data_IF_860643914631
#
_entry.id   IF_860643914631
#
_cell.length_a   1.000
_cell.length_b   1.000
_cell.length_c   1.000
_cell.angle_alpha   90.00
_cell.angle_beta   90.00
_cell.angle_gamma   90.00
#
_symmetry.space_group_name_H-M   'P 1'
#
loop_
_entity.id
_entity.type
_entity.pdbx_description
1 polymer ?
#
# COMPACT_ATOMS: atom_id res chain seq x y z
N UNK A 1 -2.33 13.12 22.06
CA UNK A 1 -2.59 12.11 20.87
C UNK A 1 -1.06 13.12 20.26
N UNK A 2 -0.17 11.73 20.66
CA UNK A 2 0.81 11.97 19.61
C UNK A 2 1.25 12.40 18.59
N UNK A 3 1.64 13.27 17.56
CA UNK A 3 2.38 13.51 16.05
C UNK A 3 2.81 12.84 15.57
N UNK A 4 2.37 11.78 14.44
CA UNK A 4 3.06 10.70 13.43
C UNK A 4 4.09 11.92 13.30
N UNK A 5 5.63 10.82 13.69
CA UNK A 5 6.83 11.04 13.58
C UNK A 5 7.40 10.16 11.83
N UNK A 6 6.12 10.01 11.29
CA UNK A 6 6.86 9.30 9.81
C UNK A 6 4.83 9.44 9.22
N UNK A 7 4.85 8.82 7.77
CA UNK A 7 3.83 8.63 7.04
C UNK A 7 4.49 7.93 6.21
N UNK A 8 3.06 6.71 6.41
CA UNK A 8 3.56 5.24 5.10
C UNK A 8 2.70 6.02 4.18
N UNK A 9 2.85 6.37 2.87
CA UNK A 9 2.04 5.97 1.66
C UNK A 9 2.13 4.61 0.66
N UNK A 10 0.42 4.50 0.99
CA UNK A 10 0.04 3.14 0.33
C UNK A 10 -0.28 3.53 -1.17
N UNK A 11 0.56 3.44 -2.17
CA UNK A 11 -0.30 4.21 -4.03
C UNK A 11 -0.32 2.56 -4.87
N UNK A 12 -1.73 2.62 -5.19
CA UNK A 12 -2.43 2.00 -5.85
C UNK A 12 -1.74 2.19 -7.33
N UNK A 13 -1.98 1.15 -7.84
CA UNK A 13 -1.86 1.29 -9.48
C UNK A 13 -3.30 1.90 -10.25
N UNK A 14 -4.01 1.33 -9.24
CA UNK A 14 -5.38 1.66 -9.94
C UNK A 14 -6.01 3.15 -10.16
N UNK A 15 -6.83 3.65 -11.09
CA UNK A 15 -7.55 5.16 -10.80
C UNK A 15 -8.44 5.26 -9.81
N UNK A 16 -8.46 6.23 -9.02
CA UNK A 16 -9.62 6.54 -8.19
C UNK A 16 -11.11 6.71 -8.74
N UNK A 17 -11.00 7.05 -10.26
CA UNK A 17 -12.09 7.05 -11.03
C UNK A 17 -12.69 5.85 -10.81
N UNK A 18 -13.53 5.43 -10.46
CA UNK A 18 -14.66 3.92 -10.30
C UNK A 18 -14.85 3.10 -11.72
N UNK A 19 -13.98 2.70 -11.93
CA UNK A 19 -13.88 2.13 -13.43
C UNK A 19 -13.07 0.74 -13.40
N UNK A 20 -12.36 0.46 -12.74
CA UNK A 20 -11.78 -0.72 -12.26
C UNK A 20 -12.78 -1.97 -12.06
N UNK A 21 -14.03 -1.62 -11.61
CA UNK A 21 -15.15 -2.63 -11.67
C UNK A 21 -16.10 -2.95 -12.35
N UNK A 22 -16.11 -2.10 -13.62
CA UNK A 22 -16.30 -2.52 -15.07
C UNK A 22 -15.38 -2.92 -16.46
N UNK A 23 -14.21 -2.44 -15.98
CA UNK A 23 -13.49 -3.09 -16.99
C UNK A 23 -13.09 -4.62 -16.59
N UNK A 24 -13.13 -4.93 -15.15
CA UNK A 24 -12.55 -6.26 -14.66
C UNK A 24 -13.68 -7.18 -14.66
N UNK A 25 -14.81 -6.52 -14.53
CA UNK A 25 -16.08 -7.35 -15.30
C UNK A 25 -15.78 -8.12 -16.44
N UNK A 26 -16.00 -7.12 -17.73
CA UNK A 26 -15.73 -7.18 -19.25
C UNK A 26 -14.72 -8.00 -19.37
N UNK A 27 -13.53 -7.63 -18.99
CA UNK A 27 -12.05 -8.50 -19.84
C UNK A 27 -12.35 -9.92 -18.91
N UNK A 28 -12.58 -10.42 -17.82
CA UNK A 28 -12.55 -11.62 -17.50
C UNK A 28 -13.60 -12.27 -18.09
N UNK A 29 -14.28 -12.40 -18.84
CA UNK A 29 -15.58 -12.27 -19.69
C UNK A 29 -15.05 -12.67 -21.24
N UNK A 30 -14.05 -11.59 -21.48
CA UNK A 30 -13.98 -11.53 -23.09
C UNK A 30 -12.34 -11.74 -23.53
N UNK A 31 -11.57 -11.73 -22.40
CA UNK A 31 -9.84 -12.20 -22.95
C UNK A 31 -9.35 -13.11 -21.27
N UNK A 32 -9.08 -14.55 -20.87
CA UNK A 32 -8.73 -14.79 -20.39
C UNK A 32 -7.15 -14.77 -20.14
N UNK A 33 -6.18 -14.11 -20.79
CA UNK A 33 -5.15 -14.48 -21.13
C UNK A 33 -4.18 -12.85 -20.82
N UNK A 34 -5.07 -11.78 -20.93
CA UNK A 34 -4.41 -10.62 -20.75
C UNK A 34 -5.15 -9.72 -19.39
N UNK A 35 -5.54 -10.20 -18.81
CA UNK A 35 -6.15 -9.55 -17.79
C UNK A 35 -4.93 -9.39 -16.77
N UNK A 36 -4.54 -7.31 -16.60
CA UNK A 36 -3.91 -6.96 -15.40
C UNK A 36 -3.61 -7.89 -14.45
N UNK A 37 -2.87 -8.43 -13.77
CA UNK A 37 -2.52 -9.02 -12.22
C UNK A 37 -3.35 -7.82 -11.39
N UNK A 38 -4.54 -8.90 -10.55
CA UNK A 38 -4.90 -7.85 -9.24
C UNK A 38 -4.25 -6.72 -8.89
N UNK A 39 -4.13 -5.75 -8.25
CA UNK A 39 -3.48 -4.48 -7.77
C UNK A 39 -3.03 -5.48 -6.31
N UNK A 40 -1.77 -5.54 -6.01
CA UNK A 40 -1.46 -6.28 -5.24
C UNK A 40 -1.50 -5.87 -3.70
N UNK A 41 -1.48 -4.02 -4.10
CA UNK A 41 -2.27 -3.45 -2.90
C UNK A 41 -3.42 -3.07 -2.54
N UNK A 42 -4.06 -3.21 -3.91
CA UNK A 42 -5.66 -3.79 -3.20
C UNK A 42 -6.20 -4.78 -2.98
N UNK A 43 -5.59 -5.72 -3.24
CA UNK A 43 -5.86 -7.22 -2.06
C UNK A 43 -5.15 -7.27 -0.91
N UNK A 44 -4.34 -6.57 -0.46
CA UNK A 44 -4.06 -6.67 1.02
C UNK A 44 -5.16 -5.56 1.39
N UNK A 45 -5.15 -4.61 0.84
CA UNK A 45 -6.65 -3.40 1.50
C UNK A 45 -8.00 -4.08 1.20
N UNK A 46 -8.60 -4.65 0.44
CA UNK A 46 -9.50 -4.54 -0.03
C UNK A 46 -10.29 -6.20 0.20
N UNK A 47 -9.37 -7.59 0.14
CA UNK A 47 -9.23 -8.64 -0.69
C UNK A 47 -9.93 -8.47 -1.84
N UNK A 48 -9.10 -7.77 -2.94
CA UNK A 48 -9.58 -8.02 -4.45
C UNK A 48 -10.92 -6.81 -4.78
N UNK A 49 -12.05 -7.23 -5.40
CA UNK A 49 -12.88 -6.50 -6.08
C UNK A 49 -13.85 -5.60 -5.26
N UNK A 50 -13.85 -5.75 -3.30
CA UNK A 50 -14.18 -5.25 -3.11
C UNK A 50 -14.05 -3.36 -2.75
N UNK A 51 -14.68 -2.26 -2.68
CA UNK A 51 -14.16 -1.05 -2.10
C UNK A 51 -14.05 -0.24 -0.91
N UNK A 52 -14.24 -1.44 -0.22
CA UNK A 52 -14.48 -1.45 1.47
C UNK A 52 -13.10 -2.17 1.83
N UNK A 53 -12.61 -1.24 2.60
CA UNK A 53 -11.29 -2.06 3.67
C UNK A 53 -12.11 -3.09 4.26
N UNK A 54 -11.13 -4.91 4.34
CA UNK A 54 -11.65 -5.53 5.13
C UNK A 54 -11.11 -5.50 6.33
N UNK A 55 -12.04 -6.30 7.55
CA UNK A 55 -11.63 -6.11 9.09
C UNK A 55 -10.17 -6.10 9.42
N UNK A 56 -9.69 -7.44 8.19
CA UNK A 56 -8.26 -7.74 8.55
C UNK A 56 -7.16 -6.35 8.45
N UNK A 57 -7.33 -5.41 7.21
CA UNK A 57 -6.72 -4.31 7.13
C UNK A 57 -7.19 -3.11 8.00
N UNK A 58 -8.38 -2.83 8.39
CA UNK A 58 -8.57 -1.72 9.57
C UNK A 58 -7.79 -2.30 10.66
N UNK A 59 -7.71 -2.93 10.86
CA UNK A 59 -6.84 -3.97 11.85
C UNK A 59 -5.42 -3.39 11.94
N UNK A 60 -4.95 -3.62 10.97
CA UNK A 60 -3.74 -3.55 10.81
C UNK A 60 -3.21 -2.20 10.53
N UNK A 61 -3.96 -0.92 9.86
CA UNK A 61 -3.62 0.13 9.47
C UNK A 61 -4.03 0.79 11.32
N UNK A 62 -4.73 -0.01 12.12
CA UNK A 62 -4.84 1.01 13.29
C UNK A 62 -3.73 0.41 14.24
N UNK A 63 -2.91 -0.98 13.93
CA UNK A 63 -1.72 -1.60 14.44
C UNK A 63 -0.65 -0.20 13.97
N UNK A 64 -0.51 -0.04 13.20
CA UNK A 64 0.26 1.20 11.88
C UNK A 64 0.14 2.42 12.79
N UNK A 65 -0.99 2.72 12.87
CA UNK A 65 -1.49 4.19 13.05
C UNK A 65 -1.14 4.63 14.94
N UNK A 66 -1.66 2.89 15.65
CA UNK A 66 -0.99 3.18 16.87
C UNK A 66 0.73 3.00 17.41
N UNK A 67 1.42 2.76 16.66
CA UNK A 67 2.95 3.16 16.43
C UNK A 67 3.55 4.78 16.34
N UNK A 68 2.64 5.56 16.27
CA UNK A 68 2.52 7.15 15.48
C UNK A 68 3.11 6.98 14.00
N UNK A 69 2.55 5.68 13.32
CA UNK A 69 2.67 6.08 12.09
C UNK A 69 1.24 6.25 11.50
N UNK A 70 0.85 7.68 10.12
CA UNK A 70 0.26 7.83 9.39
C UNK A 70 0.01 7.15 8.45
N UNK A 71 -1.14 6.54 8.52
CA UNK A 71 -1.54 5.60 7.01
C UNK A 71 -2.11 6.43 5.95
N UNK A 72 -1.40 6.61 4.81
CA UNK A 72 -1.92 7.50 3.97
C UNK A 72 -2.71 6.69 2.63
N UNK A 73 -3.49 6.09 2.26
CA UNK A 73 -3.53 5.56 0.58
C UNK A 73 -4.11 6.32 -0.01
N UNK A 74 -3.74 6.09 -1.51
CA UNK A 74 -4.09 7.00 -2.71
C UNK A 74 -3.78 6.54 -3.75
N UNK A 75 -4.97 6.51 -4.93
CA UNK A 75 -5.00 5.86 -6.06
C UNK A 75 -3.56 6.65 -7.00
N UNK A 76 -3.32 6.29 -8.03
CA UNK A 76 -2.46 6.84 -8.77
C UNK A 76 -2.42 8.39 -9.61
N UNK A 77 -4.00 8.68 -9.79
CA UNK A 77 -4.25 10.03 -9.94
C UNK A 77 -4.71 11.26 -8.84
N UNK A 78 -4.40 10.84 -7.34
CA UNK A 78 -4.72 10.86 -5.95
C UNK A 78 -3.09 11.42 -5.57
N UNK A 79 -2.50 11.61 -5.77
CA UNK A 79 -1.07 11.22 -5.49
C UNK A 79 -0.42 13.07 -5.39
N UNK A 80 -0.33 13.62 -4.29
CA UNK A 80 0.01 14.91 -4.00
C UNK A 80 1.05 15.29 -5.02
N UNK A 81 1.24 16.18 -5.72
CA UNK A 81 2.20 16.56 -6.51
C UNK A 81 3.57 16.53 -6.68
N UNK A 82 4.56 16.70 -4.74
CA UNK A 82 5.65 16.39 -4.60
C UNK A 82 6.03 14.79 -4.60
N UNK A 83 5.22 13.74 -4.06
CA UNK A 83 5.17 12.62 -4.28
C UNK A 83 5.27 11.94 -5.40
N UNK A 84 4.03 12.22 -6.11
CA UNK A 84 4.53 12.04 -7.94
C UNK A 84 5.15 12.64 -8.15
N UNK A 85 5.67 13.32 -8.13
CA UNK A 85 7.39 13.67 -9.09
C UNK A 85 8.05 12.78 -8.48
N UNK A 86 8.58 12.76 -7.09
CA UNK A 86 9.54 12.00 -7.09
C UNK A 86 9.20 10.38 -7.17
N UNK A 87 8.27 10.01 -7.56
CA UNK A 87 7.71 8.48 -7.64
C UNK A 87 8.47 8.36 -9.73
N UNK A 88 7.52 9.48 -10.39
CA UNK A 88 8.10 9.83 -11.64
C UNK A 88 10.00 10.03 -11.77
N UNK A 89 10.46 10.52 -11.32
CA UNK A 89 11.89 10.85 -10.85
C UNK A 89 12.95 9.82 -10.81
N UNK A 90 12.00 9.10 -9.93
CA UNK A 90 12.91 7.71 -9.64
C UNK A 90 12.56 6.50 -10.26
N UNK A 91 11.38 6.51 -11.09
CA UNK A 91 11.20 5.62 -11.93
C UNK A 91 10.54 4.80 -11.21
N UNK A 92 9.87 4.45 -10.18
CA UNK A 92 8.95 3.78 -9.05
C UNK A 92 7.77 3.45 -9.84
N UNK A 93 7.67 1.73 -9.71
CA UNK A 93 7.03 1.33 -10.33
C UNK A 93 5.17 0.86 -9.17
N UNK A 94 4.67 1.28 -9.64
CA UNK A 94 3.32 0.86 -9.24
C UNK A 94 2.26 -0.78 -9.12
N UNK A 95 1.74 -1.36 -7.85
CA UNK A 95 1.72 -0.10 -6.69
C UNK A 95 2.88 -0.52 -5.81
N UNK A 96 3.16 0.74 -5.03
CA UNK A 96 4.20 0.42 -3.96
C UNK A 96 3.65 1.26 -2.90
N UNK A 97 4.52 0.79 -1.28
CA UNK A 97 4.66 1.56 -0.09
C UNK A 97 5.77 2.10 0.08
N UNK A 98 5.50 3.42 0.44
CA UNK A 98 6.49 4.62 0.88
C UNK A 98 6.50 5.49 1.95
N UNK A 99 7.77 5.24 2.54
CA UNK A 99 7.73 6.26 3.83
C UNK A 99 8.17 7.43 3.93
N UNK A 100 7.38 8.48 4.38
CA UNK A 100 8.52 10.13 4.57
C UNK A 100 9.80 9.58 5.26
N UNK A 101 10.94 10.62 5.36
CA UNK A 101 12.03 10.61 6.04
C UNK A 101 11.78 11.36 6.76
N UNK A 102 11.80 10.51 8.56
CA UNK A 102 12.12 11.55 9.50
C UNK A 102 12.97 12.91 9.23
N UNK A 103 12.56 14.03 9.22
CA UNK A 103 13.28 15.29 9.69
C UNK A 103 13.57 15.70 8.68
N UNK A 104 13.73 14.86 7.10
CA UNK A 104 14.15 15.77 6.09
C UNK A 104 13.03 15.54 4.71
N UNK A 105 12.95 16.48 4.22
CA UNK A 105 12.05 16.44 2.84
C UNK A 105 12.23 15.31 2.01
N UNK A 106 12.05 14.03 1.83
CA UNK A 106 12.68 12.65 1.23
C UNK A 106 11.45 11.80 1.35
N UNK A 107 11.69 10.74 0.34
CA UNK A 107 10.62 9.53 0.08
C UNK A 107 11.52 8.46 0.49
N UNK A 108 11.40 7.40 0.60
CA UNK A 108 12.04 5.97 0.79
C UNK A 108 10.95 4.78 0.53
N UNK A 109 11.53 3.90 -0.55
CA UNK A 109 10.37 2.87 -0.74
C UNK A 109 10.65 1.88 0.09
N UNK A 110 9.60 1.28 0.72
CA UNK A 110 9.23 0.27 1.71
C UNK A 110 8.96 -0.98 1.20
N UNK A 111 8.17 -1.22 -0.09
CA UNK A 111 8.01 -1.95 -0.97
C UNK A 111 7.64 -1.86 -2.18
N UNK A 112 8.20 -2.54 -2.68
CA UNK A 112 8.13 -2.44 -4.27
C UNK A 112 6.80 -3.42 -4.83
N UNK A 113 6.49 -3.13 -5.98
CA UNK A 113 5.35 -4.26 -6.66
C UNK A 113 5.33 -6.01 -6.32
N UNK A 114 6.91 -5.95 -6.32
CA UNK A 114 7.15 -7.38 -6.34
C UNK A 114 6.84 -8.28 -4.69
N UNK A 115 7.50 -6.86 -3.71
CA UNK A 115 7.64 -7.47 -2.61
C UNK A 115 6.07 -7.17 -2.11
N UNK A 116 5.21 -6.41 -2.35
CA UNK A 116 3.85 -6.43 -2.70
C UNK A 116 2.81 -7.69 -2.81
N UNK A 117 3.45 -8.12 -4.43
CA UNK A 117 2.55 -9.05 -4.86
C UNK A 117 3.03 -10.57 -3.30
N UNK A 118 4.25 -10.64 -3.16
CA UNK A 118 4.51 -11.27 -2.71
C UNK A 118 4.20 -11.97 -1.05
N UNK A 119 3.23 -10.84 -0.81
CA UNK A 119 2.69 -11.14 0.54
C UNK A 119 1.18 -11.31 0.13
N UNK A 120 0.64 -11.90 -1.04
CA UNK A 120 -0.96 -12.69 -1.19
C UNK A 120 -1.93 -12.07 -0.62
N UNK A 121 -1.76 -10.86 -0.46
CA UNK A 121 -3.30 -10.16 0.05
C UNK A 121 -3.34 -10.25 1.82
N UNK A 122 -1.77 -10.38 2.34
CA UNK A 122 -2.50 -10.63 3.57
C UNK A 122 -1.54 -9.08 4.35
N UNK A 123 -2.94 -8.62 5.12
CA UNK A 123 -2.93 -7.83 6.18
C UNK A 123 -1.64 -7.84 7.27
N UNK A 124 -1.49 -9.16 7.76
CA UNK A 124 -0.76 -9.21 8.61
C UNK A 124 1.16 -9.35 8.19
N UNK A 125 1.01 -10.28 7.29
CA UNK A 125 2.24 -10.57 6.87
C UNK A 125 2.84 -8.88 5.95
N UNK A 126 1.92 -7.93 5.72
CA UNK A 126 1.94 -6.36 5.44
C UNK A 126 2.84 -5.87 6.27
N UNK A 127 2.40 -5.84 7.71
CA UNK A 127 2.84 -5.34 9.23
C UNK A 127 4.05 -5.86 9.49
N UNK A 128 3.23 -7.35 9.63
CA UNK A 128 5.12 -7.83 9.79
C UNK A 128 6.28 -7.69 8.79
N UNK A 129 6.02 -6.73 7.38
CA UNK A 129 7.38 -6.93 6.58
C UNK A 129 7.57 -5.07 6.90
N UNK A 130 6.59 -4.24 7.05
CA UNK A 130 6.86 -3.37 7.92
C UNK A 130 8.12 -2.91 9.23
N UNK A 131 7.88 -4.00 10.21
CA UNK A 131 8.70 -4.06 11.07
C UNK A 131 9.85 -4.76 10.62
N UNK A 132 10.11 -5.59 9.62
CA UNK A 132 11.28 -6.27 9.51
C UNK A 132 12.62 -4.81 8.60
N UNK A 133 11.51 -3.81 8.40
CA UNK A 133 12.08 -2.76 7.27
C UNK A 133 12.09 -1.68 7.88
N UNK A 134 11.86 -1.51 10.01
CA UNK A 134 12.28 -0.29 10.58
C UNK A 134 10.93 0.61 10.44
N UNK A 135 10.10 0.23 9.89
CA UNK A 135 8.99 1.50 9.38
C UNK A 135 8.09 1.60 10.63
N UNK A 136 7.85 0.80 11.70
CA UNK A 136 7.69 0.68 12.69
C UNK A 136 8.26 0.68 13.95
N UNK A 137 7.96 0.82 15.01
CA UNK A 137 8.87 0.14 15.90
C UNK A 137 8.90 -0.40 16.79
N UNK A 138 9.10 -1.78 16.99
CA UNK A 138 9.18 -2.86 17.37
C UNK A 138 10.09 -3.58 17.15
N UNK A 139 10.96 -4.19 17.58
CA UNK A 139 11.69 -5.50 17.47
C UNK A 139 10.80 -6.70 17.69
N UNK A 140 11.30 -7.73 16.76
CA UNK A 140 9.98 -9.15 16.67
C UNK A 140 9.99 -9.15 17.69
N UNK A 141 8.44 -9.50 18.40
CA UNK A 141 7.79 -10.23 19.38
C UNK A 141 8.03 -11.54 19.27
N UNK A 142 9.28 -12.22 19.35
CA UNK A 142 9.59 -13.46 20.43
C UNK A 142 8.34 -13.62 21.85
N UNK A 143 7.18 -14.42 21.09
CA UNK A 143 7.01 -15.01 22.09
C UNK A 143 7.75 -16.33 22.97
N UNK A 144 8.22 -15.94 23.70
CA UNK A 144 8.77 -17.20 25.03
C UNK A 144 7.60 -17.90 25.64
#
# INVERSE_FOLDING_TARGET
MATPTKTLYIIYNASGTIMGKLQYGYKKINCPKDADPICAACEITHGGLSLKETPEWIAAKSEIEGEGVKVVQWHRDEMESQLNGWVKKEGVELPVAVSSVSGKEGFEVVMDRQTLGGLGGDAKAFVAALRERGVLNGAPQASL
#
